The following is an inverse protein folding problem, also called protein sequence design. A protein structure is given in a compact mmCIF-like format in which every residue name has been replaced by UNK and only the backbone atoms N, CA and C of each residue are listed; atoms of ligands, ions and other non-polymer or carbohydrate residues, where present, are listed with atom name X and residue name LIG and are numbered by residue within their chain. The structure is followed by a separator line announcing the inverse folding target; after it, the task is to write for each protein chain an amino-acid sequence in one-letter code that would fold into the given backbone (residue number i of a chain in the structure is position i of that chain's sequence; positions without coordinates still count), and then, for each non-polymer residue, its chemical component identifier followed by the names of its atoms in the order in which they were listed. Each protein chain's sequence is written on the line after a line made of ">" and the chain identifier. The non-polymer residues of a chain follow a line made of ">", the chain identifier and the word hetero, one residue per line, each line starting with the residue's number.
data_IF_172767074076
#
_entry.id   IF_172767074076
#
_cell.length_a   1.000
_cell.length_b   1.000
_cell.length_c   1.000
_cell.angle_alpha   90.00
_cell.angle_beta   90.00
_cell.angle_gamma   90.00
#
_symmetry.space_group_name_H-M   'P 1'
#
loop_
_entity.id
_entity.type
_entity.pdbx_description
1 polymer ?
#
# COMPACT_ATOMS: atom_id res chain seq x y z
N UNK A 1 -7.30 24.44 -5.61
CA UNK A 1 -6.62 25.11 -4.38
C UNK A 1 -5.71 25.07 -3.92
N UNK A 2 -4.20 25.79 -4.57
CA UNK A 2 -2.78 25.15 -4.47
C UNK A 2 -2.78 25.93 -2.82
N UNK A 3 -2.68 24.63 -1.85
CA UNK A 3 -1.81 24.84 -0.54
C UNK A 3 -0.20 25.53 -0.85
N UNK A 4 -0.16 26.22 -0.86
CA UNK A 4 1.20 27.34 -0.58
C UNK A 4 1.31 27.81 1.14
N UNK A 5 2.32 26.46 1.13
CA UNK A 5 2.80 26.59 2.73
C UNK A 5 3.47 28.05 2.85
N UNK A 6 3.42 29.17 3.21
CA UNK A 6 3.78 30.35 3.58
C UNK A 6 4.56 29.80 5.13
N UNK A 7 5.51 29.98 5.11
CA UNK A 7 6.68 29.81 6.59
C UNK A 7 6.69 31.25 6.73
N UNK A 8 5.61 31.43 8.24
CA UNK A 8 6.34 31.92 8.99
C UNK A 8 7.58 32.50 9.23
N UNK A 9 8.00 34.06 9.09
CA UNK A 9 9.16 34.05 9.40
C UNK A 9 9.76 34.10 11.09
N UNK A 10 10.60 33.37 11.41
CA UNK A 10 11.21 33.21 12.84
C UNK A 10 10.69 34.27 13.67
N UNK A 11 11.43 35.58 13.12
CA UNK A 11 11.70 36.65 14.11
C UNK A 11 9.62 37.57 14.25
N UNK A 12 9.38 36.86 13.35
CA UNK A 12 7.76 37.59 13.20
C UNK A 12 7.18 36.91 14.49
N UNK A 13 7.45 35.61 14.51
CA UNK A 13 6.80 34.64 15.53
C UNK A 13 7.45 35.13 16.75
N UNK A 14 8.58 35.37 16.83
CA UNK A 14 9.35 35.97 18.30
C UNK A 14 9.09 37.60 18.84
N UNK A 15 8.44 38.04 17.89
CA UNK A 15 8.31 39.43 18.24
C UNK A 15 6.69 39.44 18.64
N UNK A 16 5.47 38.48 18.45
CA UNK A 16 4.19 38.64 18.95
C UNK A 16 4.71 38.19 20.35
N UNK A 17 5.70 37.16 21.00
CA UNK A 17 5.45 36.52 21.88
C UNK A 17 6.72 37.53 23.37
N UNK A 18 7.77 38.26 22.80
CA UNK A 18 8.51 39.41 23.67
C UNK A 18 9.40 38.11 24.42
N UNK A 19 9.34 36.93 24.12
CA UNK A 19 10.60 36.05 24.76
C UNK A 19 11.39 35.39 23.59
N UNK A 20 12.66 35.78 23.76
CA UNK A 20 13.74 35.05 22.90
C UNK A 20 14.14 33.57 23.19
N UNK A 21 13.24 32.39 23.41
CA UNK A 21 13.04 31.22 23.25
C UNK A 21 13.70 30.85 22.09
N UNK A 22 15.20 29.76 22.25
CA UNK A 22 15.51 29.07 21.49
C UNK A 22 14.58 27.87 21.07
N UNK A 23 13.70 28.06 20.22
CA UNK A 23 12.50 27.56 20.28
C UNK A 23 13.18 26.09 18.62
N UNK A 24 13.30 24.89 18.88
CA UNK A 24 13.60 24.00 17.67
C UNK A 24 12.78 24.49 16.68
N UNK A 25 13.22 23.86 15.23
CA UNK A 25 12.48 24.22 13.98
C UNK A 25 11.62 23.62 13.87
N UNK A 26 10.22 24.48 13.90
CA UNK A 26 9.17 24.07 13.67
C UNK A 26 8.76 23.65 12.54
N UNK A 27 8.63 22.61 11.68
CA UNK A 27 8.22 22.21 10.26
C UNK A 27 7.70 23.17 9.60
N UNK A 28 7.01 24.50 10.34
CA UNK A 28 5.87 25.19 8.96
C UNK A 28 6.88 25.90 9.04
N UNK A 29 7.77 26.42 9.91
CA UNK A 29 9.18 27.39 9.68
C UNK A 29 10.19 27.13 8.54
N UNK A 30 10.07 25.76 7.80
CA UNK A 30 10.64 25.20 7.13
C UNK A 30 10.35 25.23 5.51
N UNK A 31 11.01 25.33 4.97
CA UNK A 31 9.89 25.65 3.27
C UNK A 31 10.55 23.96 3.08
N UNK A 32 9.15 23.74 2.12
CA UNK A 32 9.53 22.50 2.07
C UNK A 32 10.14 21.75 1.06
N UNK A 33 11.25 22.76 0.17
CA UNK A 33 11.96 22.54 -0.40
C UNK A 33 13.67 23.10 -0.39
N UNK A 34 13.74 23.31 1.26
CA UNK A 34 14.96 24.18 1.56
C UNK A 34 16.33 22.67 1.72
N UNK A 35 17.42 23.19 1.63
CA UNK A 35 18.65 21.65 1.70
C UNK A 35 18.93 21.12 3.07
N UNK A 36 18.19 21.82 4.20
CA UNK A 36 17.98 21.29 5.71
C UNK A 36 16.71 19.98 5.71
N UNK A 37 15.91 20.59 4.89
CA UNK A 37 14.59 19.17 4.96
C UNK A 37 15.02 18.32 3.71
N UNK A 38 16.04 18.85 3.09
CA UNK A 38 16.94 17.54 2.48
C UNK A 38 17.98 16.30 3.03
N UNK A 39 18.13 17.43 4.25
CA UNK A 39 19.48 16.61 4.95
C UNK A 39 18.92 15.93 6.48
N UNK A 40 18.06 15.75 6.85
CA UNK A 40 17.20 14.85 7.44
C UNK A 40 16.89 14.02 7.46
N UNK A 41 16.38 13.50 5.87
CA UNK A 41 15.64 12.48 5.56
C UNK A 41 16.93 11.17 5.84
N UNK A 42 16.87 10.42 6.40
CA UNK A 42 17.23 9.18 5.67
C UNK A 42 16.40 8.18 5.17
N UNK A 43 16.71 7.85 4.01
CA UNK A 43 15.56 7.06 3.08
C UNK A 43 14.70 5.87 3.93
N UNK A 44 13.62 6.21 4.38
CA UNK A 44 13.06 5.39 4.84
C UNK A 44 12.68 4.37 3.83
N UNK A 45 12.84 2.74 4.09
CA UNK A 45 12.35 1.50 3.12
C UNK A 45 10.82 1.57 3.36
N UNK A 46 10.71 1.37 2.23
CA UNK A 46 9.18 1.26 1.51
C UNK A 46 8.88 -0.14 1.03
N UNK A 47 7.22 -0.56 1.37
CA UNK A 47 7.07 -1.85 0.60
C UNK A 47 5.95 -1.49 -0.05
N UNK A 48 5.76 -2.23 -1.23
CA UNK A 48 4.87 -1.54 -2.08
C UNK A 48 4.19 -2.87 -2.85
N UNK A 49 3.15 -3.61 -2.97
CA UNK A 49 2.40 -4.68 -3.71
C UNK A 49 1.54 -4.18 -4.56
N UNK A 50 1.13 -4.78 -5.56
CA UNK A 50 0.61 -4.35 -6.71
C UNK A 50 -0.16 -5.80 -7.12
N UNK A 51 -1.54 -5.87 -7.11
CA UNK A 51 -2.62 -7.08 -6.97
C UNK A 51 -2.96 -6.94 -8.74
N UNK A 52 -3.09 -7.34 -9.43
CA UNK A 52 -3.59 -7.69 -10.92
C UNK A 52 -4.40 -8.74 -10.74
N UNK A 53 -5.58 -8.64 -10.96
CA UNK A 53 -6.42 -9.91 -11.19
C UNK A 53 -7.25 -10.61 -12.07
N UNK A 54 -6.59 -9.99 -13.04
CA UNK A 54 -7.02 -10.49 -14.56
C UNK A 54 -5.94 -11.75 -15.10
N UNK A 55 -4.60 -12.11 -13.96
CA UNK A 55 -4.04 -12.39 -14.83
C UNK A 55 -3.08 -11.74 -15.82
N UNK A 56 -2.45 -12.63 -16.63
CA UNK A 56 -1.49 -12.16 -18.00
C UNK A 56 -1.49 -13.61 -18.88
N UNK A 57 -1.46 -12.73 -20.28
CA UNK A 57 -0.69 -14.09 -21.31
C UNK A 57 0.15 -14.49 -20.67
N UNK A 58 0.56 -15.61 -20.41
CA UNK A 58 1.75 -16.13 -20.24
C UNK A 58 2.73 -16.46 -21.39
N UNK A 59 2.18 -16.36 -22.36
CA UNK A 59 3.39 -16.44 -23.25
C UNK A 59 4.32 -15.38 -23.82
N UNK A 60 3.03 -14.29 -23.16
CA UNK A 60 3.91 -12.86 -23.66
C UNK A 60 4.27 -12.28 -22.01
N UNK A 61 4.46 -12.60 -21.29
CA UNK A 61 4.77 -12.78 -19.85
C UNK A 61 5.80 -13.57 -19.44
N UNK A 62 6.12 -15.06 -19.12
CA UNK A 62 6.80 -15.23 -19.14
C UNK A 62 7.90 -15.40 -19.68
N UNK A 63 9.02 -15.16 -19.33
CA UNK A 63 10.32 -15.35 -20.03
C UNK A 63 10.92 -16.74 -19.84
N UNK A 64 11.29 -16.73 -20.91
CA UNK A 64 11.65 -18.18 -21.90
C UNK A 64 12.83 -19.10 -20.65
N UNK A 65 13.70 -18.25 -20.44
CA UNK A 65 15.00 -18.55 -19.89
C UNK A 65 15.09 -18.46 -18.17
N UNK A 66 15.94 -19.33 -17.88
CA UNK A 66 16.43 -18.81 -16.42
C UNK A 66 17.18 -17.44 -16.08
N UNK A 67 17.75 -16.93 -15.96
CA UNK A 67 19.23 -16.09 -15.51
C UNK A 67 18.82 -14.66 -16.64
N UNK A 68 19.63 -14.32 -17.58
CA UNK A 68 19.55 -12.73 -17.81
C UNK A 68 17.85 -12.78 -18.21
N UNK A 69 17.39 -11.46 -17.70
CA UNK A 69 15.90 -11.20 -18.17
C UNK A 69 15.51 -10.79 -19.20
N UNK A 70 15.14 -11.59 -20.73
CA UNK A 70 14.37 -10.77 -21.46
C UNK A 70 13.12 -10.22 -21.42
N UNK A 71 12.64 -9.35 -21.80
CA UNK A 71 11.54 -8.92 -21.67
C UNK A 71 10.81 -9.06 -22.69
N UNK A 72 9.80 -9.76 -22.23
CA UNK A 72 8.44 -10.19 -23.43
C UNK A 72 7.35 -8.92 -24.00
N UNK A 73 6.85 -9.29 -25.14
CA UNK A 73 5.85 -7.92 -25.22
C UNK A 73 4.95 -7.24 -24.02
N UNK A 74 4.54 -8.00 -23.05
CA UNK A 74 3.49 -7.32 -22.18
C UNK A 74 4.87 -6.30 -21.02
N UNK A 75 6.00 -6.88 -21.44
CA UNK A 75 6.74 -6.30 -19.96
C UNK A 75 7.65 -5.22 -20.56
N UNK A 76 7.28 -4.58 -22.27
CA UNK A 76 8.61 -3.65 -22.90
C UNK A 76 8.36 -2.30 -22.11
N UNK A 77 6.73 -1.87 -21.10
CA UNK A 77 6.90 -0.87 -20.76
C UNK A 77 7.86 -0.36 -19.30
N UNK A 78 8.11 -1.81 -18.94
CA UNK A 78 9.17 -1.60 -18.01
C UNK A 78 10.24 -1.48 -18.29
N UNK A 79 10.98 -1.29 -19.43
CA UNK A 79 12.25 -1.77 -19.81
C UNK A 79 13.30 -0.64 -19.53
N UNK A 80 13.03 0.37 -18.76
CA UNK A 80 13.97 1.47 -18.05
C UNK A 80 14.28 0.98 -16.66
N UNK A 81 13.76 0.11 -16.08
CA UNK A 81 13.57 -0.58 -14.57
C UNK A 81 14.42 -2.57 -14.69
N UNK A 82 14.81 -2.73 -16.20
CA UNK A 82 15.04 -3.91 -16.20
C UNK A 82 16.23 -4.54 -15.33
N UNK A 83 17.09 -3.40 -15.11
CA UNK A 83 18.03 -3.99 -14.45
C UNK A 83 18.02 -3.85 -13.10
N UNK A 84 16.47 -3.33 -12.49
CA UNK A 84 16.19 -3.75 -10.59
C UNK A 84 15.25 -4.61 -10.40
N UNK A 85 15.02 -5.20 -11.53
CA UNK A 85 13.47 -6.64 -12.11
C UNK A 85 13.92 -8.15 -11.36
N UNK A 86 12.99 -8.27 -11.03
CA UNK A 86 13.15 -9.61 -11.10
C UNK A 86 12.22 -10.48 -11.11
N UNK A 87 12.12 -11.61 -12.03
CA UNK A 87 10.86 -11.77 -12.56
C UNK A 87 10.53 -13.60 -11.89
N UNK A 88 9.82 -14.07 -10.76
CA UNK A 88 9.91 -15.32 -10.46
C UNK A 88 8.50 -16.12 -10.86
N UNK A 89 8.74 -17.10 -11.77
CA UNK A 89 7.42 -17.79 -11.96
C UNK A 89 7.49 -19.24 -11.27
N UNK A 90 6.78 -20.27 -11.62
CA UNK A 90 6.25 -21.21 -10.70
C UNK A 90 6.32 -21.21 -9.40
N UNK A 91 6.00 -19.81 -8.82
CA UNK A 91 5.00 -20.01 -6.94
C UNK A 91 3.81 -20.62 -7.31
N UNK A 92 3.26 -21.59 -6.66
CA UNK A 92 1.86 -21.92 -6.28
C UNK A 92 1.99 -21.79 -4.81
N UNK A 93 1.02 -21.74 -4.56
CA UNK A 93 0.51 -22.06 -2.96
C UNK A 93 -0.27 -23.72 -3.11
N UNK A 94 0.17 -23.94 -1.91
CA UNK A 94 -1.11 -25.03 -1.52
C UNK A 94 -2.11 -25.10 -2.35
N UNK A 95 -2.86 -26.40 -2.55
CA UNK A 95 -3.93 -26.76 -3.37
C UNK A 95 -4.93 -26.63 -2.39
N UNK A 96 -4.97 -27.15 -1.20
CA UNK A 96 -5.32 -27.55 -0.34
C UNK A 96 -5.98 -26.41 0.51
N UNK A 97 -7.17 -26.41 0.53
CA UNK A 97 -8.03 -25.01 1.58
C UNK A 97 -8.41 -24.08 0.64
N UNK A 98 -7.55 -23.73 -0.68
CA UNK A 98 -8.08 -22.58 -1.31
C UNK A 98 -8.69 -22.75 -2.59
N UNK A 99 -9.77 -21.92 -2.66
CA UNK A 99 -10.50 -21.95 -3.78
C UNK A 99 -9.71 -20.33 -4.64
N UNK A 100 -10.20 -20.60 -5.88
CA UNK A 100 -9.59 -20.20 -7.24
C UNK A 100 -10.69 -19.06 -7.86
N UNK A 101 -11.36 -18.84 -6.77
CA UNK A 101 -12.66 -17.93 -7.11
C UNK A 101 -12.21 -16.59 -6.49
N UNK A 102 -12.95 -15.26 -7.38
CA UNK A 102 -12.40 -14.12 -6.63
C UNK A 102 -12.47 -13.69 -5.20
N UNK A 103 -12.88 -14.44 -4.88
CA UNK A 103 -12.68 -13.89 -2.88
C UNK A 103 -11.49 -15.01 -2.59
N UNK A 104 -11.42 -16.04 -2.96
CA UNK A 104 -10.04 -16.82 -2.34
C UNK A 104 -8.86 -16.82 -2.91
N UNK A 105 -9.06 -15.90 -3.96
CA UNK A 105 -7.31 -15.66 -4.75
C UNK A 105 -6.38 -14.59 -4.19
N UNK A 106 -7.57 -12.79 -4.15
CA UNK A 106 -6.72 -11.91 -3.50
C UNK A 106 -6.93 -11.91 -2.12
N UNK A 107 -7.86 -12.74 -1.21
CA UNK A 107 -7.83 -13.20 -0.01
C UNK A 107 -6.62 -13.27 0.32
N UNK A 108 -6.01 -14.91 -0.10
CA UNK A 108 -4.97 -15.32 -0.04
C UNK A 108 -3.44 -15.16 -0.68
N UNK A 109 -3.62 -13.87 -1.01
CA UNK A 109 -2.39 -13.17 -2.23
C UNK A 109 -1.12 -12.85 -1.23
N UNK A 110 -1.30 -12.20 -0.51
CA UNK A 110 -0.94 -11.33 0.48
C UNK A 110 -0.33 -12.32 2.12
N UNK A 111 -1.27 -13.66 2.30
CA UNK A 111 -1.14 -14.33 3.62
C UNK A 111 -0.52 -15.41 3.67
N UNK A 112 -0.82 -16.06 1.91
CA UNK A 112 -0.61 -17.51 1.83
C UNK A 112 -1.03 -18.72 3.00
N UNK A 113 -2.76 -17.88 3.47
CA UNK A 113 -3.50 -18.70 4.37
C UNK A 113 -4.70 -19.09 3.66
N UNK A 114 -5.92 -20.07 3.42
CA UNK A 114 -6.83 -19.89 2.81
C UNK A 114 -8.04 -19.48 3.55
N UNK A 115 -8.71 -18.34 3.31
CA UNK A 115 -9.85 -18.14 3.74
C UNK A 115 -10.81 -18.80 4.67
N UNK A 116 -11.31 -18.35 5.69
CA UNK A 116 -12.66 -19.12 6.19
C UNK A 116 -13.55 -19.03 5.41
N UNK A 117 -14.30 -20.49 4.89
CA UNK A 117 -15.18 -20.37 4.09
C UNK A 117 -16.67 -20.05 4.96
N UNK A 118 -16.94 -18.77 4.80
CA UNK A 118 -18.50 -18.21 5.09
C UNK A 118 -18.63 -17.13 4.35
N UNK A 119 -20.14 -16.90 4.14
CA UNK A 119 -21.23 -15.75 3.61
C UNK A 119 -21.54 -14.63 4.81
N UNK A 120 -20.88 -15.23 6.20
CA UNK A 120 -21.36 -14.39 7.16
C UNK A 120 -20.57 -13.32 7.86
N UNK A 121 -20.66 -12.70 9.08
CA UNK A 121 -19.48 -11.82 9.26
C UNK A 121 -18.29 -12.59 10.17
N UNK A 122 -18.47 -13.62 10.32
CA UNK A 122 -17.46 -14.19 10.98
C UNK A 122 -16.54 -14.99 10.23
N UNK A 123 -16.17 -14.20 9.19
CA UNK A 123 -14.69 -14.08 8.07
C UNK A 123 -13.76 -13.81 9.46
N UNK A 124 -12.77 -15.08 8.76
CA UNK A 124 -11.37 -14.99 8.60
C UNK A 124 -10.33 -15.04 8.39
N UNK A 125 -9.27 -14.84 7.99
CA UNK A 125 -7.90 -15.02 6.99
C UNK A 125 -6.39 -14.74 8.04
N UNK A 126 -5.44 -14.74 7.20
CA UNK A 126 -4.67 -14.67 8.24
C UNK A 126 -3.74 -13.08 8.19
N UNK A 127 -2.76 -12.81 8.88
CA UNK A 127 -2.47 -11.20 9.08
C UNK A 127 -1.62 -11.18 7.45
N UNK A 128 -2.01 -10.24 6.80
CA UNK A 128 -0.82 -10.29 5.33
C UNK A 128 0.54 -9.46 5.22
N UNK A 129 1.18 -9.99 4.76
CA UNK A 129 2.92 -9.38 4.45
C UNK A 129 2.94 -7.97 4.50
N UNK A 130 2.32 -7.41 4.01
CA UNK A 130 2.47 -5.78 4.04
C UNK A 130 2.38 -5.34 5.44
N UNK A 131 1.09 -6.08 6.30
CA UNK A 131 1.01 -5.41 7.56
C UNK A 131 1.91 -6.00 8.75
N UNK A 132 2.56 -7.23 8.18
CA UNK A 132 3.27 -7.16 9.28
C UNK A 132 4.89 -6.57 9.04
N UNK A 133 4.94 -6.28 7.52
CA UNK A 133 5.97 -5.23 7.46
C UNK A 133 5.61 -3.34 7.69
N UNK A 134 4.51 -3.53 7.78
CA UNK A 134 4.24 -2.03 8.13
C UNK A 134 4.36 -1.84 9.93
N UNK A 135 4.31 -3.30 10.32
CA UNK A 135 4.09 -2.84 12.17
C UNK A 135 6.03 -3.00 12.30
N UNK A 136 6.48 -3.30 11.43
CA UNK A 136 7.92 -3.26 11.67
C UNK A 136 9.17 -1.78 11.42
N UNK A 137 8.46 -1.28 10.27
CA UNK A 137 9.33 -0.44 9.54
C UNK A 137 8.24 1.23 9.20
N UNK A 138 7.03 0.92 9.20
CA UNK A 138 5.52 1.89 9.43
C UNK A 138 5.70 2.80 10.26
N UNK A 139 6.80 2.86 11.48
CA UNK A 139 6.49 3.12 13.16
C UNK A 139 6.52 4.79 12.75
N UNK A 140 7.49 4.83 12.28
CA UNK A 140 8.26 6.39 12.30
C UNK A 140 7.66 7.37 11.45
N UNK A 141 6.12 6.71 10.91
CA UNK A 141 5.77 7.54 9.90
C UNK A 141 4.27 7.54 9.88
N UNK A 142 3.54 9.24 9.47
CA UNK A 142 1.99 9.32 10.04
C UNK A 142 1.34 8.29 9.87
N UNK A 143 1.58 7.44 8.43
CA UNK A 143 0.79 6.34 8.16
C UNK A 143 1.59 5.11 7.33
N UNK A 144 1.76 3.95 8.70
CA UNK A 144 2.00 3.06 8.54
C UNK A 144 1.95 1.91 7.21
N UNK A 145 0.62 2.33 7.11
CA UNK A 145 0.26 1.45 5.41
C UNK A 145 -0.84 2.44 5.12
N UNK A 146 -1.05 2.40 3.47
CA UNK A 146 -1.70 2.75 2.90
C UNK A 146 -2.78 1.73 1.75
N UNK A 147 -3.59 1.41 1.92
CA UNK A 147 -4.68 0.64 1.09
C UNK A 147 -5.43 1.49 0.13
N UNK A 148 -5.21 0.81 -1.41
CA UNK A 148 -5.88 0.98 -2.42
C UNK A 148 -6.25 0.84 -3.39
N UNK A 149 -7.33 1.10 -3.63
CA UNK A 149 -7.45 0.81 -5.27
C UNK A 149 -8.66 1.35 -6.17
N UNK A 150 -8.50 1.19 -7.10
CA UNK A 150 -8.95 2.02 -8.06
C UNK A 150 -10.59 1.65 -8.97
N UNK A 151 -10.83 0.57 -8.21
CA UNK A 151 -12.58 0.03 -8.13
C UNK A 151 -13.25 0.47 -7.10
N UNK A 152 -14.43 0.40 -7.18
CA UNK A 152 -15.64 1.01 -5.60
C UNK A 152 -15.78 -0.85 -5.21
N UNK A 153 -15.15 -1.18 -4.10
CA UNK A 153 -14.99 -2.93 -3.70
C UNK A 153 -15.47 -2.45 -2.08
N UNK A 154 -16.68 -1.71 -1.80
CA UNK A 154 -16.58 -1.39 -0.13
C UNK A 154 -17.57 -2.15 0.25
N UNK A 155 -18.80 -2.87 0.04
CA UNK A 155 -19.31 -4.17 0.30
C UNK A 155 -18.23 -5.01 1.13
N UNK A 156 -18.53 -4.77 2.30
CA UNK A 156 -17.92 -5.94 2.99
C UNK A 156 -18.34 -6.80 3.82
N UNK A 157 -19.34 -6.43 3.71
CA UNK A 157 -20.99 -7.59 3.83
C UNK A 157 -22.04 -8.44 2.98
N UNK A 158 -22.03 -9.88 2.97
CA UNK A 158 -22.52 -9.87 1.86
C UNK A 158 -21.85 -11.54 1.67
N UNK A 159 -22.38 -12.35 0.49
CA UNK A 159 -21.63 -13.10 -0.77
C UNK A 159 -21.28 -12.42 -1.82
N UNK A 160 -20.03 -12.87 -1.89
CA UNK A 160 -19.01 -11.96 -3.00
C UNK A 160 -18.94 -13.26 -4.01
N UNK A 161 -18.86 -14.63 -3.66
CA UNK A 161 -18.38 -16.22 -4.21
C UNK A 161 -19.28 -17.00 -3.15
N UNK A 162 -19.69 -17.84 -3.60
CA UNK A 162 -20.02 -18.92 -3.03
C UNK A 162 -19.63 -19.48 -2.27
N UNK A 163 -19.99 -19.22 -0.65
CA UNK A 163 -19.25 -19.67 0.68
C UNK A 163 -18.29 -18.59 0.92
N UNK A 164 -18.12 -17.57 0.60
CA UNK A 164 -17.38 -16.70 0.89
C UNK A 164 -17.94 -15.23 1.18
N UNK A 165 -17.80 -14.43 2.09
CA UNK A 165 -17.80 -13.09 2.36
C UNK A 165 -17.06 -12.49 1.49
N UNK A 166 -17.59 -10.93 1.14
CA UNK A 166 -17.36 -9.68 0.24
C UNK A 166 -15.87 -9.03 1.10
N UNK A 167 -16.11 -9.58 2.41
CA UNK A 167 -14.75 -8.86 2.69
C UNK A 167 -13.70 -9.27 2.08
N UNK A 168 -13.45 -10.60 1.87
CA UNK A 168 -12.33 -11.63 0.89
C UNK A 168 -12.29 -10.59 -0.34
N UNK A 169 -13.19 -10.49 -1.11
CA UNK A 169 -13.06 -10.03 -2.32
C UNK A 169 -12.62 -8.73 -2.41
N UNK A 170 -12.67 -7.94 -1.25
CA UNK A 170 -12.77 -6.74 -1.26
C UNK A 170 -11.75 -5.64 -0.71
N UNK A 171 -10.77 -6.88 0.29
CA UNK A 171 -9.63 -6.49 0.96
C UNK A 171 -8.41 -7.01 0.81
N UNK A 172 -7.20 -6.64 0.30
CA UNK A 172 -6.29 -7.02 0.40
C UNK A 172 -5.39 -7.24 1.49
N UNK A 173 -5.68 -6.09 2.47
CA UNK A 173 -4.38 -6.10 3.39
C UNK A 173 -5.52 -6.48 4.83
N UNK A 174 -5.04 -7.02 5.98
CA UNK A 174 -5.18 -7.79 6.64
C UNK A 174 -4.25 -7.23 8.09
N UNK A 175 -4.65 -6.91 9.01
CA UNK A 175 -4.15 -6.30 10.09
C UNK A 175 -3.98 -7.63 11.12
N UNK A 176 -5.12 -8.38 10.98
CA UNK A 176 -5.84 -9.27 12.29
C UNK A 176 -6.38 -10.25 11.66
N UNK A 177 -6.89 -11.26 12.14
CA UNK A 177 -7.62 -12.62 11.66
C UNK A 177 -8.92 -12.40 11.35
N UNK A 178 -9.71 -10.93 11.72
CA UNK A 178 -10.74 -10.90 11.55
C UNK A 178 -10.81 -9.06 11.65
N UNK A 179 -9.81 -8.38 10.95
CA UNK A 179 -9.63 -7.08 10.88
C UNK A 179 -9.28 -6.71 9.48
N UNK A 180 -9.95 -7.08 8.46
CA UNK A 180 -9.72 -6.25 7.24
C UNK A 180 -9.04 -4.99 7.15
N UNK A 181 -8.11 -4.21 6.23
CA UNK A 181 -8.12 -3.10 5.81
C UNK A 181 -8.87 -2.47 4.39
N UNK A 182 -10.04 -1.68 5.01
CA UNK A 182 -10.38 -0.91 3.71
C UNK A 182 -9.69 -0.32 2.76
N UNK A 183 -9.54 -0.44 1.46
CA UNK A 183 -8.69 0.16 0.32
C UNK A 183 -9.98 1.72 0.20
N UNK A 184 -8.89 2.61 0.10
CA UNK A 184 -8.94 4.02 -0.35
C UNK A 184 -9.64 3.94 -1.80
N UNK A 185 -10.30 4.30 -2.56
CA UNK A 185 -10.63 4.63 -3.93
C UNK A 185 -10.67 6.21 -4.08
N UNK A 186 -11.06 7.19 -3.68
CA UNK A 186 -10.81 8.24 -4.21
C UNK A 186 -9.66 9.04 -3.69
N UNK A 187 -8.78 9.65 -4.91
CA UNK A 187 -7.35 9.69 -5.05
C UNK A 187 -7.72 11.64 -4.04
N UNK A 188 -8.42 11.83 -4.59
CA UNK A 188 -8.58 13.34 -3.71
C UNK A 188 -8.58 13.03 -2.24
N UNK A 189 -9.12 12.18 -1.49
CA UNK A 189 -9.53 11.51 -0.59
C UNK A 189 -8.20 11.59 0.65
N UNK A 190 -7.48 10.78 -0.81
CA UNK A 190 -6.48 10.15 -0.52
C UNK A 190 -5.05 11.28 -0.16
N UNK A 191 -5.46 12.06 -1.31
CA UNK A 191 -4.62 13.24 -1.23
C UNK A 191 -3.89 13.96 0.31
N UNK A 192 -6.11 14.61 0.94
CA UNK A 192 -6.45 15.37 1.63
C UNK A 192 -5.96 14.66 2.67
N UNK A 193 -5.72 13.26 3.22
CA UNK A 193 -5.28 12.44 4.14
C UNK A 193 -3.97 12.26 4.39
N UNK A 194 -3.19 12.47 3.35
CA UNK A 194 -1.33 12.54 3.40
C UNK A 194 -1.17 13.72 3.21
N UNK A 195 -1.65 14.94 2.99
CA UNK A 195 -0.86 16.56 3.05
C UNK A 195 -2.05 16.90 3.51
N UNK A 196 -3.54 17.01 3.48
CA UNK A 196 -4.56 17.80 4.25
C UNK A 196 -4.40 18.10 5.87
N UNK A 197 -3.70 17.77 6.15
CA UNK A 197 -3.09 18.35 8.27
C UNK A 197 -3.20 19.67 8.17
N UNK A 198 -4.11 20.13 8.48
CA UNK A 198 -4.30 21.54 8.58
C UNK A 198 -5.05 21.77 10.53
#
# INVERSE_FOLDING_TARGET
>A
MFVTKTSLPRRTFLRGLGVALGVPLLDAMVPALTVVGRTAASPKYRFGAIYVPHGMIMDQWTPETVGALELKPIMESLAPFKEQMLVVSNLARPEEGFDTNHAGAPASWLTGVPPKRTDGPDFRLGVTVDQVIAGRIGQDTTFPSLEVATEDFTALLGSCAPGYSCAYANTLSWQGPTSPLPMGITPRVLFERMFGGG
#
